data_IF_935253204366
#
_entry.id   IF_935253204366
#
_cell.length_a   1.000
_cell.length_b   1.000
_cell.length_c   1.000
_cell.angle_alpha   90.00
_cell.angle_beta   90.00
_cell.angle_gamma   90.00
#
_symmetry.space_group_name_H-M   'P 1'
#
loop_
_entity.id
_entity.type
_entity.pdbx_description
1 polymer ?
#
# COMPACT_ATOMS: atom_id res chain seq x y z
N UNK A 1 24.96 -2.91 10.61
CA UNK A 1 24.22 -3.02 9.68
C UNK A 1 23.37 -2.02 9.85
N UNK A 2 23.35 -0.94 9.16
CA UNK A 2 22.38 0.47 9.38
C UNK A 2 21.14 0.17 8.67
N UNK A 3 19.97 -0.03 9.73
CA UNK A 3 18.90 -0.27 9.80
C UNK A 3 18.48 0.82 8.38
N UNK A 4 18.37 0.20 7.38
CA UNK A 4 17.78 1.08 6.04
C UNK A 4 16.60 1.73 6.46
N UNK A 5 16.22 2.97 6.51
CA UNK A 5 15.09 3.29 7.20
C UNK A 5 13.80 2.97 6.45
N UNK A 6 12.99 2.36 6.69
CA UNK A 6 11.74 1.64 6.26
C UNK A 6 10.98 2.95 5.03
N UNK A 7 10.92 4.16 5.69
CA UNK A 7 10.64 5.41 5.43
C UNK A 7 11.19 5.44 3.64
N UNK A 8 12.51 5.32 3.64
CA UNK A 8 13.22 5.31 2.35
C UNK A 8 13.07 4.70 1.49
N UNK A 9 13.11 3.39 2.17
CA UNK A 9 12.26 1.99 0.71
C UNK A 9 10.66 2.14 0.52
N UNK A 10 9.85 2.59 1.06
CA UNK A 10 8.70 3.04 0.87
C UNK A 10 8.00 4.50 -0.09
N UNK A 11 9.84 4.92 -0.14
CA UNK A 11 9.81 6.41 -0.86
C UNK A 11 10.00 5.84 -2.40
N UNK A 12 11.75 5.15 -2.55
CA UNK A 12 11.77 4.31 -3.39
C UNK A 12 10.48 3.62 -4.13
N UNK A 13 10.10 3.04 -4.04
CA UNK A 13 8.56 2.33 -4.08
C UNK A 13 7.44 3.29 -5.01
N UNK A 14 7.43 4.01 -3.90
CA UNK A 14 6.19 4.82 -4.48
C UNK A 14 6.47 5.99 -5.22
N UNK A 15 7.62 6.32 -5.77
CA UNK A 15 8.64 7.17 -6.39
C UNK A 15 8.65 6.38 -8.16
N UNK A 16 8.42 5.04 -8.01
CA UNK A 16 8.90 4.15 -8.89
C UNK A 16 10.47 3.87 -9.18
N UNK A 17 11.34 4.61 -8.27
CA UNK A 17 12.78 4.46 -8.26
C UNK A 17 13.52 3.52 -8.65
N UNK A 18 13.06 2.23 -8.59
CA UNK A 18 13.77 0.86 -8.49
C UNK A 18 15.05 0.53 -9.25
N UNK A 19 16.15 0.83 -9.17
CA UNK A 19 17.14 0.52 -9.94
C UNK A 19 18.27 1.85 -9.83
N UNK A 20 17.87 3.09 -8.69
CA UNK A 20 18.36 3.84 -8.79
C UNK A 20 20.11 3.58 -7.74
N UNK A 21 21.32 4.09 -8.07
CA UNK A 21 22.26 4.01 -7.06
C UNK A 21 22.36 4.19 -5.59
N UNK A 22 22.11 3.59 -4.91
CA UNK A 22 22.52 4.24 -3.33
C UNK A 22 22.82 5.61 -3.04
N UNK A 23 24.01 5.90 -3.45
CA UNK A 23 24.59 6.98 -3.28
C UNK A 23 23.91 8.44 -4.48
N UNK A 24 23.47 7.72 -4.92
CA UNK A 24 22.05 8.93 -5.71
C UNK A 24 20.92 9.47 -4.28
N UNK A 25 20.84 8.49 -4.10
CA UNK A 25 19.55 8.49 -3.22
C UNK A 25 20.30 9.93 -2.05
N UNK A 26 21.00 9.84 -1.43
CA UNK A 26 21.61 10.41 -0.70
C UNK A 26 21.92 11.68 -1.37
N UNK A 27 21.86 11.81 -2.08
CA UNK A 27 21.80 13.41 -3.11
C UNK A 27 20.53 14.02 -3.60
N UNK A 28 19.11 12.88 -3.10
CA UNK A 28 18.22 13.81 -3.06
C UNK A 28 17.88 14.59 -2.28
N UNK A 29 16.90 16.09 -2.33
CA UNK A 29 16.45 16.80 -1.32
C UNK A 29 15.65 16.03 -0.79
N UNK A 30 16.04 15.58 0.28
CA UNK A 30 15.02 14.40 1.55
C UNK A 30 13.73 15.83 2.35
N UNK A 31 14.13 16.60 2.45
CA UNK A 31 13.90 17.86 3.27
C UNK A 31 12.25 17.90 2.19
N UNK A 32 12.28 17.54 0.86
CA UNK A 32 11.17 18.08 0.15
C UNK A 32 10.32 16.82 -0.58
N UNK A 33 10.50 15.85 0.52
CA UNK A 33 9.70 14.16 0.49
C UNK A 33 9.19 14.32 1.47
N UNK A 34 9.50 14.67 2.91
CA UNK A 34 9.29 14.89 3.89
C UNK A 34 8.49 15.33 4.28
N UNK A 35 8.75 16.53 3.31
CA UNK A 35 7.01 17.42 3.53
C UNK A 35 6.06 17.40 3.11
N UNK A 36 5.86 16.45 1.84
CA UNK A 36 4.93 15.69 1.61
C UNK A 36 4.13 14.28 2.17
N UNK A 37 4.62 14.14 3.24
CA UNK A 37 4.55 13.14 4.01
C UNK A 37 3.50 13.43 5.45
N UNK A 38 3.81 14.52 5.96
CA UNK A 38 3.02 15.38 6.88
C UNK A 38 2.07 15.60 6.95
N UNK A 39 1.69 16.12 5.57
CA UNK A 39 -0.19 16.24 5.40
C UNK A 39 -1.10 14.82 4.74
N UNK A 40 0.15 13.26 5.10
CA UNK A 40 -0.44 12.54 3.85
C UNK A 40 -0.68 11.06 5.01
N UNK A 41 -1.81 10.30 4.91
CA UNK A 41 -2.09 9.37 5.93
C UNK A 41 -1.62 8.00 5.55
N UNK A 42 -0.68 6.82 5.93
CA UNK A 42 -0.49 5.53 5.01
C UNK A 42 -1.95 4.55 5.76
N UNK A 43 -2.37 4.61 5.05
CA UNK A 43 -3.37 3.02 5.02
C UNK A 43 -2.98 1.97 4.60
N UNK A 44 -2.99 0.91 5.40
CA UNK A 44 -2.65 -0.81 4.93
C UNK A 44 -3.35 -1.35 5.15
N UNK A 45 -4.07 -1.34 3.60
CA UNK A 45 -4.63 -2.78 3.70
C UNK A 45 -4.50 -3.94 4.09
N UNK A 46 -5.04 -5.27 4.28
CA UNK A 46 -4.45 -6.45 4.55
C UNK A 46 -5.54 -7.78 3.90
N UNK A 47 -5.50 -8.01 2.92
CA UNK A 47 -6.06 -8.73 1.63
C UNK A 47 -5.48 -10.32 2.22
N UNK A 48 -6.60 -11.13 2.97
CA UNK A 48 -6.77 -12.44 3.77
C UNK A 48 -7.08 -13.28 3.14
N UNK A 49 -6.58 -14.67 2.92
CA UNK A 49 -6.84 -15.76 1.80
C UNK A 49 -7.28 -16.42 2.93
N UNK A 50 -8.14 -17.61 3.11
CA UNK A 50 -8.09 -19.46 3.32
C UNK A 50 -6.92 -19.89 2.80
N UNK A 51 -7.02 -19.71 1.57
CA UNK A 51 -6.16 -20.54 0.73
C UNK A 51 -5.91 -19.71 -0.70
N UNK A 52 -4.23 -19.93 -0.81
CA UNK A 52 -4.07 -19.31 -2.35
C UNK A 52 -4.08 -20.13 -3.33
N UNK A 53 -5.20 -19.83 -4.61
CA UNK A 53 -5.17 -20.09 -5.89
C UNK A 53 -4.53 -19.06 -6.68
N UNK A 54 -3.71 -19.80 -7.63
CA UNK A 54 -3.30 -18.37 -8.28
C UNK A 54 -4.15 -17.82 -9.58
N UNK A 55 -4.84 -18.44 -9.71
CA UNK A 55 -6.41 -17.89 -10.65
C UNK A 55 -7.19 -16.85 -9.58
N UNK A 56 -7.68 -16.73 -8.33
CA UNK A 56 -8.77 -16.14 -7.36
C UNK A 56 -7.26 -15.18 -7.10
N UNK A 57 -5.61 -15.49 -7.36
CA UNK A 57 -5.10 -14.39 -6.83
C UNK A 57 -4.80 -13.39 -7.45
N UNK A 58 -4.70 -13.36 -9.17
CA UNK A 58 -4.51 -12.42 -9.95
C UNK A 58 -6.19 -11.60 -10.62
N UNK A 59 -7.30 -12.39 -9.89
CA UNK A 59 -8.40 -11.59 -9.39
C UNK A 59 -8.19 -10.62 -8.64
N UNK A 60 -8.02 -10.95 -7.61
CA UNK A 60 -7.97 -10.38 -6.50
C UNK A 60 -7.12 -9.11 -6.43
N UNK A 61 -5.72 -9.32 -7.14
CA UNK A 61 -4.85 -8.78 -7.45
C UNK A 61 -5.29 -7.29 -8.58
N UNK A 62 -6.34 -7.14 -9.42
CA UNK A 62 -6.59 -6.54 -10.90
C UNK A 62 -7.91 -5.54 -9.61
N UNK A 63 -8.82 -6.36 -8.97
CA UNK A 63 -9.63 -6.26 -8.10
C UNK A 63 -9.06 -5.28 -7.41
N UNK A 64 -7.91 -5.23 -6.29
CA UNK A 64 -7.47 -3.71 -6.11
C UNK A 64 -6.83 -3.28 -6.32
N UNK A 65 -6.42 -3.72 -7.66
CA UNK A 65 -5.33 -2.40 -8.45
C UNK A 65 -6.55 -1.52 -8.86
N UNK A 66 -7.66 -2.17 -8.87
CA UNK A 66 -8.93 -1.21 -10.06
C UNK A 66 -9.36 -0.07 -8.71
N UNK A 67 -9.77 -0.78 -7.63
CA UNK A 67 -10.41 -0.20 -6.46
C UNK A 67 -9.41 0.49 -5.81
N UNK A 68 -8.24 0.47 -5.52
CA UNK A 68 -7.43 1.34 -4.74
C UNK A 68 -6.54 2.17 -5.44
N UNK A 69 -6.82 2.46 -7.13
CA UNK A 69 -6.46 3.00 -8.12
C UNK A 69 -4.40 3.52 -7.74
N UNK A 70 -4.54 1.82 -7.86
CA UNK A 70 -2.68 1.41 -7.71
C UNK A 70 -1.77 0.79 -8.96
N UNK A 71 -0.90 0.53 -8.72
CA UNK A 71 -0.05 -0.39 -9.81
C UNK A 71 -0.29 -1.76 -9.31
N UNK A 72 -0.48 -3.03 -10.09
CA UNK A 72 -0.63 -3.84 -9.61
C UNK A 72 0.44 -4.37 -9.00
N UNK A 73 1.47 -4.23 -9.29
CA UNK A 73 2.96 -4.59 -8.40
C UNK A 73 3.18 -3.94 -7.42
N UNK A 74 2.71 -2.70 -6.92
CA UNK A 74 2.36 -2.61 -5.34
C UNK A 74 1.67 -3.60 -4.85
N UNK A 75 0.94 -4.47 -5.05
CA UNK A 75 0.31 -5.58 -4.00
C UNK A 75 1.96 -6.05 -3.22
N UNK A 76 2.13 -6.38 -2.03
CA UNK A 76 2.92 -7.09 -1.80
C UNK A 76 2.81 -8.38 -1.18
N UNK A 77 3.30 -8.93 -1.02
CA UNK A 77 3.06 -10.42 0.31
C UNK A 77 3.96 -10.21 1.50
N UNK A 78 2.36 -10.34 2.34
CA UNK A 78 3.29 -9.61 4.00
C UNK A 78 4.08 -10.62 4.66
N UNK A 79 4.96 -10.53 4.94
CA UNK A 79 6.33 -11.94 5.07
C UNK A 79 6.27 -12.70 4.88
N UNK A 80 6.68 -13.46 5.69
CA UNK A 80 6.80 -15.24 5.21
C UNK A 80 5.35 -16.15 5.42
N UNK A 81 3.95 -15.28 5.86
CA UNK A 81 3.09 -15.56 5.62
C UNK A 81 2.17 -15.81 3.77
N UNK A 82 1.84 -17.19 3.93
CA UNK A 82 1.71 -17.25 2.55
C UNK A 82 0.16 -17.39 2.03
N UNK A 83 -0.65 -16.08 2.97
CA UNK A 83 -2.09 -16.60 2.64
C UNK A 83 -2.28 -14.87 3.19
N UNK A 84 -1.35 -13.76 3.44
CA UNK A 84 -1.74 -12.43 3.16
C UNK A 84 -0.64 -11.75 2.84
N UNK A 85 -1.88 -10.86 1.84
CA UNK A 85 -0.96 -9.85 0.97
C UNK A 85 -1.55 -8.55 1.53
N UNK A 86 -0.57 -7.51 1.68
CA UNK A 86 -0.75 -5.78 1.88
C UNK A 86 -0.39 -5.11 0.92
N UNK A 87 -1.36 -4.23 0.88
CA UNK A 87 -1.24 -2.72 0.10
C UNK A 87 -1.26 -1.11 1.07
N UNK A 88 0.14 -0.45 0.60
CA UNK A 88 -0.16 0.82 0.95
C UNK A 88 -0.38 1.68 0.54
N UNK A 89 -1.70 2.02 1.05
CA UNK A 89 -1.98 3.73 -0.15
C UNK A 89 -1.66 4.57 1.05
N UNK A 90 -1.42 6.13 0.44
CA UNK A 90 -1.61 7.42 0.97
C UNK A 90 -2.34 8.38 0.63
N UNK A 91 -3.24 8.24 1.19
CA UNK A 91 -4.38 9.41 0.99
C UNK A 91 -3.97 10.82 2.06
N UNK A 92 -4.39 12.17 0.89
CA UNK A 92 -4.49 13.33 1.28
C UNK A 92 -5.83 13.62 2.22
N UNK A 93 -6.02 14.64 3.03
CA UNK A 93 -7.48 15.52 2.89
C UNK A 93 -7.90 16.81 2.16
N UNK A 94 -7.39 16.97 1.57
CA UNK A 94 -7.53 17.97 0.58
C UNK A 94 -9.02 17.98 0.01
N UNK A 95 -9.36 16.92 -0.59
CA UNK A 95 -10.51 17.14 -0.95
C UNK A 95 -12.06 16.45 -0.27
N UNK A 96 -11.50 15.17 0.74
CA UNK A 96 -12.41 14.71 1.45
C UNK A 96 -11.44 14.01 2.32
N UNK A 97 -11.62 13.90 3.86
CA UNK A 97 -10.92 13.51 4.90
C UNK A 97 -10.43 12.04 4.34
N UNK A 98 -9.21 11.64 4.66
CA UNK A 98 -8.64 10.28 4.59
C UNK A 98 -9.75 9.32 4.52
N UNK A 99 -10.09 9.49 5.99
CA UNK A 99 -10.88 8.61 6.50
C UNK A 99 -12.43 8.10 5.82
N UNK A 100 -12.53 9.46 5.14
CA UNK A 100 -14.00 8.64 4.67
C UNK A 100 -13.47 8.04 3.31
N UNK A 101 -12.90 8.35 2.41
CA UNK A 101 -12.15 8.25 1.43
C UNK A 101 -11.29 6.82 1.77
N UNK A 102 -10.84 6.46 2.88
CA UNK A 102 -10.37 4.52 2.77
C UNK A 102 -11.45 4.14 3.69
N UNK A 103 -12.40 4.57 4.71
CA UNK A 103 -14.00 3.61 4.45
C UNK A 103 -14.51 3.00 3.24
N UNK A 104 -14.79 4.41 2.40
CA UNK A 104 -15.59 4.00 0.93
C UNK A 104 -14.29 2.58 0.09
N UNK A 105 -13.40 2.86 0.37
CA UNK A 105 -12.60 2.06 -0.40
C UNK A 105 -12.66 0.65 0.32
N UNK A 106 -12.37 0.75 1.27
CA UNK A 106 -12.18 -0.95 2.16
C UNK A 106 -13.58 -1.34 1.81
N UNK A 107 -15.26 -0.49 1.98
CA UNK A 107 -15.92 -1.04 1.95
C UNK A 107 -16.47 -2.09 0.25
N UNK A 108 -15.85 -1.24 -0.57
CA UNK A 108 -15.64 -1.91 -2.08
C UNK A 108 -15.59 -3.14 -2.12
N UNK A 109 -13.52 -2.63 -1.46
CA UNK A 109 -13.09 -3.73 -1.33
C UNK A 109 -13.68 -5.32 -0.97
N UNK A 110 -14.37 -5.20 0.49
CA UNK A 110 -14.99 -5.59 1.30
C UNK A 110 -16.14 -6.68 0.20
N UNK A 111 -16.90 -5.81 -0.21
CA UNK A 111 -18.38 -6.21 -0.64
C UNK A 111 -17.25 -7.18 -2.23
N UNK A 112 -16.31 -6.70 -2.95
CA UNK A 112 -16.42 -7.58 -3.85
C UNK A 112 -15.46 -8.63 -4.01
N UNK A 113 -14.34 -8.89 -2.57
CA UNK A 113 -13.56 -9.87 -2.64
C UNK A 113 -13.99 -10.84 -1.51
N UNK A 114 -15.59 -10.42 -1.00
CA UNK A 114 -16.57 -11.14 -0.61
C UNK A 114 -16.82 -12.43 -1.27
N UNK A 115 -17.34 -12.45 -2.64
CA UNK A 115 -17.79 -13.58 -3.32
C UNK A 115 -16.68 -14.67 -3.75
N UNK A 116 -15.66 -14.12 -3.45
CA UNK A 116 -14.05 -15.12 -3.56
C UNK A 116 -13.62 -15.60 -2.62
N UNK A 117 -14.27 -15.25 -1.50
CA UNK A 117 -13.67 -15.95 0.31
C UNK A 117 -13.17 -15.47 0.93
N UNK A 118 -12.61 -14.05 0.48
CA UNK A 118 -11.12 -13.16 0.61
C UNK A 118 -11.90 -11.90 1.43
N UNK A 119 -10.66 -11.78 2.51
CA UNK A 119 -11.20 -11.21 3.79
C UNK A 119 -10.45 -9.87 3.73
N UNK A 120 -10.81 -8.81 4.42
CA UNK A 120 -9.80 -7.54 3.93
C UNK A 120 -9.86 -6.87 5.32
N UNK A 121 -8.92 -6.42 5.92
CA UNK A 121 -8.76 -5.49 6.85
C UNK A 121 -7.74 -4.39 6.91
N UNK A 122 -7.93 -3.33 7.63
CA UNK A 122 -7.28 -2.02 7.23
C UNK A 122 -6.34 -1.35 8.64
N UNK A 123 -5.12 -1.17 8.51
CA UNK A 123 -4.44 -0.52 9.78
C UNK A 123 -4.05 1.02 8.96
N UNK A 124 -3.94 2.15 10.42
CA UNK A 124 -3.63 3.42 9.75
C UNK A 124 -2.31 3.48 10.00
N UNK A 125 -1.57 4.04 9.66
CA UNK A 125 -0.07 4.72 10.38
C UNK A 125 0.04 5.96 10.34
N UNK A 126 0.14 6.44 11.24
CA UNK A 126 0.15 8.00 11.28
C UNK A 126 1.49 8.20 11.76
N UNK A 127 2.57 9.09 10.92
CA UNK A 127 3.42 9.45 11.76
C UNK A 127 3.34 10.70 12.38
N UNK A 128 3.99 10.36 13.63
CA UNK A 128 4.11 11.19 15.27
C UNK A 128 5.58 12.33 14.83
#
# INVERSE_FOLDING_TARGET
MKILDIQKNLLISHLGLVGINEELLDTFPIQNLIDKSDDQVCVAFNIHFEKVKAEVLLEVVEIVSKILEIDAKSVERKGSESTTFMVQVFYDSLTMHWSDRACLKFEELANELKPLGVKVSANVSINN
#
